data_IF_154583516723
#
_entry.id   IF_154583516723
#
_cell.length_a   1.000
_cell.length_b   1.000
_cell.length_c   1.000
_cell.angle_alpha   90.00
_cell.angle_beta   90.00
_cell.angle_gamma   90.00
#
_symmetry.space_group_name_H-M   'P 1'
#
loop_
_entity.id
_entity.type
_entity.pdbx_description
1 polymer ?
#
# COMPACT_ATOMS: atom_id res chain seq x y z
N UNK A 1 -82.60 9.77 5.46
CA UNK A 1 -81.64 9.57 4.80
C UNK A 1 -80.57 10.45 5.17
N UNK A 2 -79.43 9.64 5.62
CA UNK A 2 -77.85 9.60 6.45
C UNK A 2 -76.84 9.50 5.52
N UNK A 3 -76.02 10.32 4.68
CA UNK A 3 -74.73 10.33 4.12
C UNK A 3 -73.57 10.38 4.73
N UNK A 4 -73.16 9.34 4.66
CA UNK A 4 -71.62 9.00 5.66
C UNK A 4 -70.42 9.41 4.68
N UNK A 5 -69.79 10.78 5.24
CA UNK A 5 -68.78 11.35 4.56
C UNK A 5 -67.63 10.15 5.34
N UNK A 6 -67.38 9.62 3.95
CA UNK A 6 -65.95 9.06 3.99
C UNK A 6 -64.24 9.91 3.99
N UNK A 7 -63.83 10.33 4.99
CA UNK A 7 -62.67 10.84 5.12
C UNK A 7 -61.48 10.19 4.83
N UNK A 8 -60.61 10.41 3.30
CA UNK A 8 -59.74 9.55 2.92
C UNK A 8 -58.53 10.53 3.81
N UNK A 9 -58.02 9.74 4.78
CA UNK A 9 -56.78 10.24 5.20
C UNK A 9 -55.59 9.71 4.11
N UNK A 10 -54.77 10.66 3.37
CA UNK A 10 -53.38 10.72 2.58
C UNK A 10 -52.35 10.35 3.39
N UNK A 11 -51.85 9.32 3.66
CA UNK A 11 -50.70 9.13 4.27
C UNK A 11 -49.59 9.45 3.48
N UNK A 12 -48.80 10.97 3.84
CA UNK A 12 -47.97 11.21 3.11
C UNK A 12 -46.42 10.44 3.34
N UNK A 13 -46.05 9.59 2.94
CA UNK A 13 -44.54 8.54 3.37
C UNK A 13 -43.16 9.88 3.00
N UNK A 14 -43.43 10.51 3.65
CA UNK A 14 -41.75 11.39 3.27
C UNK A 14 -40.90 10.49 3.20
N UNK A 15 -40.55 10.44 1.98
CA UNK A 15 -38.94 9.77 1.31
C UNK A 15 -37.69 11.22 2.06
N UNK A 16 -37.52 9.89 3.14
CA UNK A 16 -35.67 11.12 3.50
C UNK A 16 -34.90 10.25 2.69
N UNK A 17 -34.42 11.82 1.81
CA UNK A 17 -33.12 11.12 0.57
C UNK A 17 -32.00 10.86 1.55
N UNK A 18 -31.85 9.73 1.16
CA UNK A 18 -30.82 8.25 1.77
C UNK A 18 -29.48 9.50 1.41
N UNK A 19 -28.64 10.40 1.81
CA UNK A 19 -27.59 10.66 1.83
C UNK A 19 -26.23 9.99 1.57
N UNK A 20 -26.38 9.43 0.40
CA UNK A 20 -24.85 8.47 0.28
C UNK A 20 -23.56 9.77 0.89
N UNK A 21 -23.26 9.57 1.88
CA UNK A 21 -22.33 10.04 2.52
C UNK A 21 -20.82 9.49 1.68
N UNK A 22 -19.82 9.98 0.77
CA UNK A 22 -18.80 10.05 0.31
C UNK A 22 -17.64 10.03 1.32
N UNK A 23 -16.48 9.82 1.55
CA UNK A 23 -15.04 9.48 1.66
C UNK A 23 -14.91 11.07 1.50
N UNK A 24 -14.40 11.74 2.81
CA UNK A 24 -13.97 12.81 2.88
C UNK A 24 -12.44 13.09 2.47
N UNK A 25 -11.82 13.79 1.83
CA UNK A 25 -10.68 14.32 1.25
C UNK A 25 -10.41 15.57 2.70
N UNK A 26 -9.31 15.20 3.02
CA UNK A 26 -8.47 16.32 4.14
C UNK A 26 -6.95 16.60 3.94
N UNK A 27 -7.16 17.82 3.31
CA UNK A 27 -5.79 18.20 2.66
C UNK A 27 -4.83 18.31 3.86
N UNK A 28 -3.86 18.24 4.40
CA UNK A 28 -2.90 18.38 4.95
C UNK A 28 -1.82 20.03 4.87
N UNK A 29 -1.81 21.05 4.96
CA UNK A 29 -1.31 21.66 4.66
C UNK A 29 0.35 21.72 4.65
N UNK A 30 1.54 22.44 4.43
CA UNK A 30 2.68 22.62 4.50
C UNK A 30 3.48 22.38 2.91
N UNK A 31 5.13 22.13 3.43
CA UNK A 31 6.32 22.44 2.10
C UNK A 31 5.48 21.28 1.40
N UNK A 32 5.19 20.25 1.81
CA UNK A 32 5.35 18.95 1.08
C UNK A 32 3.40 18.31 1.39
N UNK A 33 2.48 19.36 1.14
CA UNK A 33 1.18 18.91 0.99
C UNK A 33 0.81 17.78 1.43
N UNK A 34 -0.56 16.91 1.85
CA UNK A 34 -0.69 15.58 1.13
C UNK A 34 -2.24 15.70 2.05
N UNK A 35 -2.61 14.25 0.98
CA UNK A 35 -4.57 14.20 1.06
C UNK A 35 -4.45 12.91 2.06
N UNK A 36 -5.48 12.99 3.13
CA UNK A 36 -5.92 11.65 3.24
C UNK A 36 -7.55 11.86 3.57
N UNK A 37 -7.68 10.09 2.60
CA UNK A 37 -8.99 10.13 2.46
C UNK A 37 -9.92 9.56 4.37
N UNK A 38 -10.59 10.30 4.90
CA UNK A 38 -11.31 9.45 5.73
C UNK A 38 -12.49 8.83 5.11
N UNK A 39 -12.95 7.32 5.25
CA UNK A 39 -13.83 6.77 5.14
C UNK A 39 -14.97 7.38 6.12
N UNK A 40 -16.18 6.95 5.03
CA UNK A 40 -17.75 6.91 5.41
C UNK A 40 -18.09 6.77 6.65
N UNK A 41 -17.40 5.11 7.07
CA UNK A 41 -17.31 4.43 8.38
C UNK A 41 -16.64 4.78 9.13
N UNK A 42 -15.90 5.83 9.41
CA UNK A 42 -14.91 6.20 10.76
C UNK A 42 -15.53 7.08 11.40
N UNK A 43 -14.97 6.13 12.84
CA UNK A 43 -16.06 6.84 14.13
C UNK A 43 -14.89 7.38 14.86
N UNK A 44 -14.58 8.32 15.54
CA UNK A 44 -14.16 9.35 16.27
C UNK A 44 -13.90 8.47 17.82
N UNK A 45 -12.93 8.21 18.20
CA UNK A 45 -12.37 7.10 18.88
C UNK A 45 -12.48 5.69 18.84
N UNK A 46 -12.22 5.42 17.93
CA UNK A 46 -12.63 3.58 17.27
C UNK A 46 -10.99 3.44 16.54
N UNK A 47 -10.55 2.78 17.21
CA UNK A 47 -8.56 2.20 16.27
C UNK A 47 -8.83 2.36 14.49
N UNK A 48 -8.32 2.91 14.15
CA UNK A 48 -8.77 2.84 12.13
C UNK A 48 -7.42 2.07 11.56
N UNK A 49 -6.84 1.60 11.07
CA UNK A 49 -6.40 1.10 10.06
C UNK A 49 -5.38 2.65 9.12
N UNK A 50 -4.59 2.59 8.92
CA UNK A 50 -3.91 3.33 8.01
C UNK A 50 -3.23 3.17 7.15
N UNK A 51 -3.02 3.54 5.76
CA UNK A 51 -2.58 2.83 4.42
C UNK A 51 -1.77 4.19 3.56
N UNK A 52 -0.83 4.66 3.31
CA UNK A 52 0.06 5.55 3.28
C UNK A 52 0.30 5.23 1.64
N UNK A 53 0.04 5.47 0.40
CA UNK A 53 0.23 4.76 -0.84
C UNK A 53 1.15 6.08 -1.76
N UNK A 54 2.29 5.03 -1.89
CA UNK A 54 3.46 6.01 -2.75
C UNK A 54 3.47 5.58 -4.18
N UNK A 55 3.32 6.80 -5.19
CA UNK A 55 3.91 6.59 -6.15
C UNK A 55 4.96 6.68 -6.56
N UNK A 56 4.89 6.01 -7.99
CA UNK A 56 6.09 5.94 -8.86
C UNK A 56 7.34 6.95 -9.48
N UNK A 57 8.47 7.15 -9.45
CA UNK A 57 9.13 8.00 -10.12
C UNK A 57 8.37 8.69 -10.99
N UNK A 58 8.55 10.58 -11.36
CA UNK A 58 7.56 11.08 -12.31
C UNK A 58 6.11 11.24 -11.96
N UNK A 59 5.97 10.18 -11.23
CA UNK A 59 4.48 10.27 -10.98
C UNK A 59 3.95 11.12 -9.45
N UNK A 60 2.73 11.01 -9.22
CA UNK A 60 2.08 12.27 -7.82
C UNK A 60 1.28 11.79 -7.10
N UNK A 61 1.01 12.30 -5.93
CA UNK A 61 -0.59 11.71 -5.09
C UNK A 61 -1.40 11.27 -6.14
N UNK A 62 -1.98 12.40 -6.89
CA UNK A 62 -3.23 11.99 -7.72
C UNK A 62 -3.09 10.79 -8.52
N UNK A 63 -2.00 10.45 -9.25
CA UNK A 63 -1.49 9.12 -9.86
C UNK A 63 -1.74 7.96 -8.91
N UNK A 64 -1.12 8.42 -7.56
CA UNK A 64 -0.83 6.76 -6.88
C UNK A 64 -2.75 6.67 -6.39
N UNK A 65 -3.08 7.68 -5.90
CA UNK A 65 -5.09 7.45 -5.66
C UNK A 65 -5.48 6.52 -6.65
N UNK A 66 -5.52 7.09 -8.36
CA UNK A 66 -6.01 6.74 -9.23
C UNK A 66 -5.45 5.67 -9.92
N UNK A 67 -4.33 4.92 -9.86
CA UNK A 67 -3.74 3.50 -10.35
C UNK A 67 -3.84 2.75 -9.33
N UNK A 68 -4.07 3.00 -7.79
CA UNK A 68 -4.43 1.53 -6.36
C UNK A 68 -5.49 1.48 -6.83
N UNK A 69 -6.58 2.67 -6.85
CA UNK A 69 -8.06 2.97 -6.79
C UNK A 69 -8.38 2.21 -5.05
N UNK A 70 -7.57 2.48 -4.28
CA UNK A 70 -8.17 1.90 -2.92
C UNK A 70 -9.21 2.79 -2.47
N UNK A 71 -10.02 3.62 -2.61
CA UNK A 71 -10.69 4.37 -2.32
C UNK A 71 -12.06 3.69 -2.03
N UNK A 72 -12.84 2.87 -2.76
CA UNK A 72 -13.86 1.47 -2.27
C UNK A 72 -13.42 1.04 -1.64
N UNK A 73 -12.58 0.07 -1.65
CA UNK A 73 -12.17 -0.86 -0.46
C UNK A 73 -11.97 -0.45 0.78
N UNK A 74 -11.29 0.74 1.05
CA UNK A 74 -10.66 1.52 1.78
C UNK A 74 -12.09 1.87 3.02
N UNK A 75 -12.88 2.43 2.49
CA UNK A 75 -13.87 2.97 2.66
C UNK A 75 -15.01 1.76 2.76
N UNK A 76 -15.64 0.95 2.68
CA UNK A 76 -16.18 -0.07 2.97
C UNK A 76 -15.40 -0.69 4.04
N UNK A 77 -14.06 -1.04 4.53
CA UNK A 77 -13.06 -1.69 5.51
C UNK A 77 -12.60 -0.14 6.67
N UNK A 78 -13.24 0.91 6.99
CA UNK A 78 -12.93 1.46 8.11
C UNK A 78 -11.49 1.87 7.65
N UNK A 79 -10.47 2.25 6.80
CA UNK A 79 -9.41 2.71 6.24
C UNK A 79 -9.28 4.27 5.90
N UNK A 80 -8.16 4.31 7.07
CA UNK A 80 -7.90 6.02 6.47
C UNK A 80 -6.51 5.98 5.59
N UNK A 81 -6.91 6.48 4.30
CA UNK A 81 -6.31 6.56 3.21
C UNK A 81 -5.08 7.64 3.10
N UNK A 82 -3.81 7.62 2.81
CA UNK A 82 -2.77 8.76 2.98
C UNK A 82 -2.57 8.99 1.41
N UNK A 83 -1.98 9.78 0.34
CA UNK A 83 -1.83 10.03 -1.00
C UNK A 83 -0.34 11.21 -0.84
N UNK A 84 0.21 10.94 -0.33
CA UNK A 84 1.44 12.07 -0.09
C UNK A 84 2.55 12.25 -1.40
N UNK A 85 2.95 13.30 -1.89
CA UNK A 85 3.66 13.31 -3.06
C UNK A 85 5.28 13.27 -2.64
N UNK A 86 6.50 13.08 -3.38
CA UNK A 86 7.63 12.76 -3.14
C UNK A 86 8.31 13.84 -2.96
N UNK A 87 9.34 14.04 -3.36
CA UNK A 87 10.48 15.22 -3.46
C UNK A 87 10.93 15.39 -5.09
N UNK A 88 11.42 16.73 -5.51
CA UNK A 88 11.59 16.85 -6.81
C UNK A 88 12.99 16.94 -6.90
N UNK A 89 13.50 16.27 -7.58
CA UNK A 89 14.68 16.23 -8.69
C UNK A 89 14.88 17.44 -9.06
N UNK A 90 16.23 17.71 -9.76
CA UNK A 90 16.78 18.78 -10.58
C UNK A 90 16.50 19.01 -11.84
N UNK A 91 15.48 17.96 -12.42
CA UNK A 91 14.45 18.08 -13.98
C UNK A 91 12.92 18.44 -13.07
N UNK A 92 13.00 18.54 -11.78
CA UNK A 92 11.60 18.36 -11.27
C UNK A 92 10.69 17.53 -11.10
N UNK A 93 11.25 16.53 -11.37
CA UNK A 93 10.83 15.01 -11.37
C UNK A 93 10.23 14.29 -9.87
N UNK A 94 9.16 14.64 -9.26
CA UNK A 94 8.76 13.50 -8.18
C UNK A 94 9.65 12.49 -7.65
N UNK A 95 10.20 11.82 -6.37
CA UNK A 95 10.77 10.66 -6.68
C UNK A 95 10.80 10.74 -4.63
N UNK A 96 11.15 9.44 -4.46
CA UNK A 96 11.11 9.23 -2.91
C UNK A 96 12.72 9.07 -2.89
N UNK A 97 13.34 9.27 -1.62
CA UNK A 97 15.20 9.10 -1.55
C UNK A 97 14.94 7.85 -0.72
N UNK A 98 14.70 6.22 -1.50
CA UNK A 98 14.63 5.09 -0.57
C UNK A 98 15.57 4.20 -0.66
N UNK A 99 15.78 3.14 -1.51
CA UNK A 99 17.29 2.25 -1.42
C UNK A 99 18.32 3.21 -2.62
N UNK A 100 19.43 2.60 -2.45
CA UNK A 100 20.39 3.29 -3.25
C UNK A 100 20.30 2.48 -4.17
N UNK A 101 19.68 2.24 -5.11
CA UNK A 101 19.40 1.80 -6.29
C UNK A 101 18.16 2.53 -7.09
N UNK A 102 16.95 3.14 -6.46
CA UNK A 102 16.31 3.81 -6.83
C UNK A 102 15.44 4.88 -6.14
N UNK A 103 15.23 6.30 -6.47
CA UNK A 103 15.98 7.01 -7.35
C UNK A 103 15.98 8.34 -7.32
N UNK A 104 17.38 8.37 -5.73
CA UNK A 104 17.92 9.54 -5.54
C UNK A 104 18.92 9.85 -6.81
N UNK A 105 18.36 10.16 -7.73
CA UNK A 105 19.85 10.73 -9.23
C UNK A 105 20.49 11.65 -8.96
N UNK A 106 20.41 12.60 -8.17
CA UNK A 106 20.74 14.18 -7.75
C UNK A 106 21.97 13.34 -6.10
N UNK A 107 21.86 12.83 -5.60
CA UNK A 107 22.32 12.68 -4.47
C UNK A 107 21.76 13.30 -3.57
N UNK A 108 20.70 13.62 -3.66
CA UNK A 108 20.06 14.74 -2.38
C UNK A 108 20.14 14.19 -1.08
N UNK A 109 20.44 14.95 -0.22
CA UNK A 109 19.89 14.94 1.43
C UNK A 109 18.52 15.16 1.82
N UNK A 110 17.91 14.85 0.71
CA UNK A 110 16.34 14.61 1.67
C UNK A 110 16.02 13.54 2.04
N UNK A 111 15.14 14.25 3.62
CA UNK A 111 14.86 12.85 4.63
C UNK A 111 13.55 12.64 4.13
N UNK A 112 13.09 11.36 3.05
CA UNK A 112 11.98 10.83 3.27
C UNK A 112 11.42 10.00 3.90
N UNK A 113 12.29 9.70 4.38
CA UNK A 113 12.13 8.49 5.85
C UNK A 113 11.02 9.78 6.98
N UNK A 114 11.91 11.23 7.17
CA UNK A 114 11.26 11.94 8.68
C UNK A 114 10.25 12.26 7.77
N UNK A 115 10.03 12.67 6.84
CA UNK A 115 9.06 13.26 6.02
C UNK A 115 7.68 12.06 6.26
N UNK A 116 7.75 10.61 5.86
CA UNK A 116 6.23 9.70 6.00
C UNK A 116 6.08 9.65 8.06
N UNK A 117 7.13 9.56 8.90
CA UNK A 117 7.14 9.78 9.65
C UNK A 117 5.92 10.52 10.38
N UNK A 118 6.29 11.77 9.74
CA UNK A 118 5.54 13.09 10.05
C UNK A 118 4.24 12.67 9.72
N UNK A 119 4.16 12.46 8.54
CA UNK A 119 2.80 12.25 8.16
C UNK A 119 1.89 11.07 9.16
N UNK A 120 2.41 9.96 9.72
CA UNK A 120 1.69 8.70 10.17
C UNK A 120 1.79 10.02 12.27
N UNK A 121 2.28 10.59 12.04
CA UNK A 121 2.09 11.71 14.26
C UNK A 121 0.80 12.21 13.18
N UNK A 122 1.04 13.15 12.23
CA UNK A 122 -0.18 14.32 12.07
C UNK A 122 -1.06 13.70 11.56
N UNK A 123 -1.78 12.37 11.66
CA UNK A 123 -3.04 11.80 10.86
C UNK A 123 -2.77 11.37 11.83
N UNK A 124 -2.26 10.46 13.35
CA UNK A 124 -2.62 9.94 14.80
C UNK A 124 -2.72 10.62 15.76
N UNK A 125 -2.45 12.17 15.35
CA UNK A 125 -2.44 13.43 16.13
C UNK A 125 -4.42 13.55 16.35
N UNK A 126 -4.81 13.93 15.04
CA UNK A 126 -6.36 14.17 14.48
C UNK A 126 -7.35 13.07 14.18
N UNK A 127 -6.79 11.95 14.02
CA UNK A 127 -7.96 10.59 13.77
C UNK A 127 -7.18 9.61 14.86
N UNK A 128 -7.51 8.63 15.63
CA UNK A 128 -7.61 7.69 15.80
C UNK A 128 -7.46 6.40 15.28
N UNK A 129 -5.85 6.49 14.89
CA UNK A 129 -4.86 5.35 14.31
C UNK A 129 -5.02 3.99 15.09
N UNK A 130 -5.03 3.21 14.81
CA UNK A 130 -4.41 1.98 14.94
C UNK A 130 -3.12 1.60 14.70
N UNK A 131 -1.91 1.56 16.27
CA UNK A 131 -0.66 1.86 15.77
C UNK A 131 0.02 0.54 15.46
N UNK A 132 -1.21 -0.44 15.74
CA UNK A 132 -0.88 -1.90 15.25
C UNK A 132 -1.04 -2.10 13.39
N UNK A 133 -2.04 -1.19 12.95
CA UNK A 133 -2.24 -1.35 11.66
C UNK A 133 -1.75 0.06 10.83
N UNK A 134 -0.55 0.28 10.86
CA UNK A 134 0.04 1.25 9.89
C UNK A 134 0.37 0.41 8.69
N UNK A 135 0.40 0.67 7.57
CA UNK A 135 0.73 -0.06 6.27
C UNK A 135 1.15 1.00 5.43
N UNK A 136 1.91 0.49 4.40
CA UNK A 136 2.28 1.31 3.19
C UNK A 136 2.35 0.51 1.90
N UNK A 137 1.71 1.13 0.95
CA UNK A 137 1.71 0.40 -0.42
C UNK A 137 2.66 1.56 -1.59
N UNK A 138 3.31 0.39 -2.49
CA UNK A 138 3.78 1.64 -3.42
C UNK A 138 4.35 1.06 -4.69
N UNK A 139 4.25 1.91 -5.76
CA UNK A 139 4.77 1.23 -7.31
C UNK A 139 6.14 1.74 -7.35
N UNK A 140 6.77 0.85 -8.21
CA UNK A 140 8.06 1.31 -8.34
C UNK A 140 8.72 1.64 -7.41
N UNK A 141 9.54 3.56 -7.72
CA UNK A 141 10.10 3.92 -7.00
C UNK A 141 9.56 4.26 -5.61
N UNK A 142 8.11 3.91 -4.91
CA UNK A 142 7.33 3.93 -3.95
C UNK A 142 7.10 2.92 -3.25
N UNK A 143 7.75 1.62 -3.83
CA UNK A 143 7.71 0.02 -3.38
C UNK A 143 9.31 0.06 -2.81
N UNK A 144 10.24 0.77 -3.71
CA UNK A 144 11.65 0.40 -2.85
C UNK A 144 11.21 1.39 -1.75
N UNK A 145 10.88 2.58 -1.52
CA UNK A 145 10.34 3.54 -0.38
C UNK A 145 9.50 2.48 0.45
N UNK A 146 8.73 1.70 0.20
CA UNK A 146 7.89 0.90 1.19
C UNK A 146 8.98 -0.24 2.07
N UNK A 147 10.10 -0.46 1.39
CA UNK A 147 10.85 -1.67 1.89
C UNK A 147 11.95 -0.74 2.58
N UNK A 148 12.12 0.17 2.10
CA UNK A 148 12.95 1.07 2.88
C UNK A 148 12.45 1.64 4.49
N UNK A 149 11.18 2.17 4.48
CA UNK A 149 10.81 2.39 5.68
C UNK A 149 10.53 0.72 6.68
N UNK A 150 10.16 -0.03 5.97
CA UNK A 150 10.22 -1.36 6.44
C UNK A 150 11.51 -1.94 7.28
N UNK A 151 12.31 -1.55 6.38
CA UNK A 151 13.91 -1.77 6.69
C UNK A 151 14.18 -0.92 8.19
N UNK A 152 13.64 0.12 8.25
CA UNK A 152 14.27 0.98 9.08
C UNK A 152 13.18 1.77 10.08
N UNK A 153 11.86 1.69 10.00
CA UNK A 153 11.06 2.33 10.82
C UNK A 153 9.57 1.01 11.11
N UNK A 154 10.63 -0.28 11.07
CA UNK A 154 9.85 -1.69 11.42
C UNK A 154 9.16 -1.68 12.67
N UNK A 155 9.35 -0.61 14.08
CA UNK A 155 8.68 -0.55 14.98
C UNK A 155 7.36 0.07 14.59
N UNK A 156 6.99 0.96 14.04
CA UNK A 156 6.15 1.87 13.16
C UNK A 156 5.08 1.05 12.43
N UNK A 157 5.85 0.39 11.30
CA UNK A 157 5.46 -0.31 9.95
C UNK A 157 4.88 -2.06 10.35
N UNK A 158 3.84 -2.11 9.95
CA UNK A 158 2.92 -3.68 10.44
C UNK A 158 2.92 -4.59 9.33
N UNK A 159 2.96 -3.67 7.84
CA UNK A 159 2.94 -4.49 6.56
C UNK A 159 3.04 -3.81 5.27
N UNK A 160 3.79 -3.83 4.70
CA UNK A 160 4.42 -3.34 3.50
C UNK A 160 3.87 -4.03 1.80
N UNK A 161 3.04 -3.17 0.67
CA UNK A 161 2.77 -4.06 -0.62
C UNK A 161 3.62 -3.16 -1.59
N UNK A 162 5.08 -3.96 -1.97
CA UNK A 162 5.68 -3.18 -2.75
C UNK A 162 5.60 -3.85 -4.34
N UNK A 163 4.88 -2.94 -5.18
CA UNK A 163 4.42 -3.29 -7.11
C UNK A 163 5.43 -2.87 -7.55
N UNK A 164 6.03 -3.25 -8.44
CA UNK A 164 7.65 -3.41 -9.08
C UNK A 164 8.62 -2.67 -8.65
N UNK A 165 8.54 -2.62 -7.29
CA UNK A 165 10.02 -2.11 -6.43
C UNK A 165 11.07 -3.19 -5.80
N UNK A 166 11.67 -3.09 -5.17
CA UNK A 166 12.68 -3.79 -4.57
C UNK A 166 13.29 -3.77 -3.68
N UNK A 167 13.99 -4.07 -2.66
CA UNK A 167 14.91 -4.50 -1.41
C UNK A 167 16.40 -3.71 -1.47
N UNK A 168 16.52 -3.65 -0.41
CA UNK A 168 18.35 -3.54 -0.58
C UNK A 168 19.22 -4.92 -0.88
N UNK A 169 20.14 -4.58 -1.56
CA UNK A 169 21.05 -5.41 -2.25
C UNK A 169 22.46 -5.76 -1.33
N UNK A 170 22.29 -4.86 -0.66
CA UNK A 170 23.34 -5.44 0.67
C UNK A 170 22.11 -5.31 2.15
N UNK A 171 22.28 -6.56 2.15
CA UNK A 171 21.14 -6.74 3.12
C UNK A 171 21.78 -6.32 4.94
N UNK A 172 22.93 -5.63 5.09
CA UNK A 172 23.91 -5.21 5.96
C UNK A 172 22.62 -3.79 6.44
N UNK A 173 22.41 -3.05 5.22
CA UNK A 173 21.55 -1.82 5.43
C UNK A 173 19.83 -1.86 5.75
N UNK A 174 19.63 -2.91 5.75
CA UNK A 174 18.09 -3.45 6.18
C UNK A 174 17.93 -4.70 7.28
N UNK A 175 17.95 -3.89 8.29
CA UNK A 175 18.36 -5.12 9.95
C UNK A 175 16.98 -4.29 10.92
N UNK A 176 15.70 -4.63 10.31
CA UNK A 176 14.82 -4.02 11.34
C UNK A 176 14.39 -4.89 12.66
N UNK A 177 14.31 -3.62 13.39
CA UNK A 177 14.22 -4.14 14.92
C UNK A 177 12.96 -5.22 15.44
N UNK A 178 11.83 -5.04 14.58
CA UNK A 178 10.53 -5.98 14.48
C UNK A 178 10.46 -6.55 13.30
N UNK A 179 9.84 -7.60 13.66
CA UNK A 179 8.96 -8.32 12.20
C UNK A 179 8.44 -7.54 11.09
N UNK A 180 8.25 -7.40 10.01
CA UNK A 180 7.32 -6.27 9.18
C UNK A 180 6.93 -7.70 8.52
N UNK A 181 5.78 -7.72 7.78
CA UNK A 181 4.85 -8.50 6.89
C UNK A 181 4.95 -7.85 5.35
N UNK A 182 5.81 -8.61 4.67
CA UNK A 182 5.87 -8.19 3.38
C UNK A 182 5.46 -9.18 1.87
N UNK A 183 4.76 -8.00 1.42
CA UNK A 183 4.21 -8.83 -0.30
C UNK A 183 5.11 -7.91 -1.48
N UNK A 184 5.27 -8.48 -2.03
CA UNK A 184 6.35 -8.19 -3.33
C UNK A 184 5.44 -8.44 -4.38
N UNK A 185 4.58 -7.79 -5.40
CA UNK A 185 4.43 -7.67 -6.52
C UNK A 185 4.83 -7.78 -7.59
N UNK A 186 4.95 -8.46 -8.73
CA UNK A 186 5.87 -8.05 -9.58
C UNK A 186 5.35 -8.51 -11.38
N UNK A 187 5.87 -8.19 -12.48
CA UNK A 187 5.07 -8.85 -13.19
C UNK A 187 6.28 -9.04 -14.01
N UNK A 188 6.12 -10.38 -14.46
CA UNK A 188 7.71 -11.31 -15.60
C UNK A 188 7.85 -10.35 -16.53
N UNK A 189 7.48 -9.54 -17.09
CA UNK A 189 7.66 -8.60 -18.36
C UNK A 189 8.39 -7.57 -18.19
N UNK A 190 8.05 -7.04 -16.71
CA UNK A 190 8.85 -5.93 -15.71
C UNK A 190 10.20 -5.26 -17.18
N UNK A 191 10.46 -4.28 -17.95
CA UNK A 191 11.49 -3.99 -18.38
C UNK A 191 12.05 -2.35 -18.01
N UNK A 192 11.69 -2.20 -16.53
CA UNK A 192 11.92 -1.26 -15.92
C UNK A 192 12.68 -1.49 -14.94
N UNK A 193 11.93 -2.22 -13.93
CA UNK A 193 12.28 -3.11 -12.78
C UNK A 193 12.84 -4.52 -13.13
N UNK A 194 13.67 -5.39 -13.93
CA UNK A 194 13.76 -6.42 -13.64
C UNK A 194 13.42 -7.43 -12.54
N UNK A 195 12.05 -8.66 -13.18
CA UNK A 195 11.74 -9.45 -12.00
C UNK A 195 12.80 -10.03 -12.14
N UNK A 196 13.83 -10.68 -12.77
CA UNK A 196 15.18 -11.31 -12.47
C UNK A 196 16.34 -10.13 -11.69
N UNK A 197 16.18 -9.19 -11.31
CA UNK A 197 17.08 -8.28 -10.66
C UNK A 197 17.69 -7.75 -11.83
N UNK A 198 19.09 -6.72 -11.17
CA UNK A 198 19.51 -6.03 -12.03
C UNK A 198 20.22 -4.94 -11.36
N UNK A 199 20.94 -3.75 -12.15
CA UNK A 199 21.58 -2.35 -11.91
C UNK A 199 20.32 -1.49 -12.37
N UNK A 200 20.28 -0.13 -11.29
CA UNK A 200 20.03 0.78 -12.01
C UNK A 200 21.03 2.02 -11.68
N UNK A 201 21.54 2.37 -12.34
CA UNK A 201 22.40 3.79 -11.87
C UNK A 201 23.77 3.27 -11.43
N UNK A 202 24.46 1.89 -11.70
CA UNK A 202 25.48 1.51 -11.09
C UNK A 202 25.14 0.46 -9.90
N UNK A 203 23.99 0.80 -9.42
CA UNK A 203 23.64 -0.04 -7.90
C UNK A 203 22.59 -1.02 -8.10
N UNK A 204 22.81 -2.10 -7.42
CA UNK A 204 22.58 -3.57 -7.57
C UNK A 204 20.75 -3.52 -6.77
N UNK A 205 19.77 -3.75 -7.22
CA UNK A 205 19.10 -4.32 -6.97
C UNK A 205 18.55 -5.88 -6.95
N UNK A 206 17.66 -6.54 -5.57
CA UNK A 206 17.82 -8.46 -6.02
C UNK A 206 16.67 -8.15 -6.73
N UNK A 207 16.56 -9.71 -7.68
CA UNK A 207 15.31 -10.31 -7.91
C UNK A 207 14.23 -10.18 -7.13
N UNK A 208 12.57 -10.30 -7.86
CA UNK A 208 11.16 -10.58 -6.88
C UNK A 208 11.56 -11.15 -5.90
N UNK A 209 11.90 -12.72 -6.56
CA UNK A 209 12.49 -13.71 -5.82
C UNK A 209 13.17 -13.44 -4.13
N UNK A 210 14.47 -12.65 -5.10
CA UNK A 210 15.66 -12.76 -3.81
C UNK A 210 14.91 -11.81 -2.54
N UNK A 211 13.90 -10.67 -3.17
CA UNK A 211 13.27 -9.76 -2.31
C UNK A 211 12.53 -10.78 -1.04
N UNK A 212 11.74 -11.54 -1.25
CA UNK A 212 11.05 -12.40 -0.70
C UNK A 212 11.59 -13.02 0.19
N UNK A 213 12.93 -13.59 -0.47
CA UNK A 213 13.82 -14.26 0.56
C UNK A 213 14.61 -13.70 1.38
N UNK A 214 15.00 -12.57 1.31
CA UNK A 214 15.83 -11.82 1.84
C UNK A 214 14.77 -11.38 3.62
N UNK A 215 13.67 -11.28 2.90
CA UNK A 215 12.40 -10.76 4.51
C UNK A 215 11.90 -12.05 5.03
N UNK A 216 11.92 -13.25 4.25
CA UNK A 216 11.92 -14.77 4.70
C UNK A 216 12.73 -15.08 5.53
N UNK A 217 14.41 -14.63 5.48
CA UNK A 217 15.31 -14.52 6.33
C UNK A 217 15.07 -13.93 7.44
N UNK A 218 14.69 -12.62 7.19
CA UNK A 218 14.34 -11.56 8.41
C UNK A 218 13.53 -11.62 9.69
N UNK A 219 12.88 -12.17 8.50
CA UNK A 219 11.42 -12.70 9.40
C UNK A 219 11.43 -13.79 10.13
N UNK A 220 12.46 -15.04 10.30
CA UNK A 220 12.99 -16.12 10.69
C UNK A 220 11.34 -17.22 10.01
N UNK A 221 11.37 -16.86 8.67
CA UNK A 221 10.30 -18.39 8.44
C UNK A 221 10.60 -18.97 7.84
N UNK A 222 9.60 -20.28 7.83
CA UNK A 222 10.73 -21.72 7.09
C UNK A 222 11.24 -22.09 5.90
N UNK A 223 12.17 -22.95 5.74
CA UNK A 223 13.71 -22.40 4.38
C UNK A 223 12.98 -22.39 3.35
N UNK A 224 11.73 -22.45 3.24
CA UNK A 224 11.34 -22.40 1.32
C UNK A 224 9.60 -21.60 1.48
N UNK A 225 9.21 -20.89 0.52
CA UNK A 225 8.08 -20.85 0.04
C UNK A 225 7.64 -21.73 -0.35
N UNK A 226 6.04 -21.98 -0.27
CA UNK A 226 4.87 -22.75 -0.84
C UNK A 226 4.25 -22.20 -1.38
N UNK A 227 3.56 -22.62 -3.05
CA UNK A 227 2.72 -22.01 -3.92
C UNK A 227 1.23 -22.23 -3.08
N UNK A 228 0.41 -21.03 -3.30
CA UNK A 228 -0.54 -20.87 -2.67
C UNK A 228 -1.89 -20.95 -4.09
N UNK A 229 -3.01 -21.28 -3.46
CA UNK A 229 -4.06 -21.36 -4.36
C UNK A 229 -5.36 -21.02 -3.76
N UNK A 230 -6.36 -20.52 -4.66
CA UNK A 230 -6.43 -20.02 -6.27
C UNK A 230 -5.26 -18.77 -6.80
N UNK A 231 -5.22 -18.83 -7.60
CA UNK A 231 -4.36 -17.89 -8.61
C UNK A 231 -4.96 -16.80 -8.41
N UNK A 232 -4.34 -15.73 -8.20
CA UNK A 232 -5.16 -14.24 -8.54
C UNK A 232 -5.29 -13.74 -10.03
N UNK A 233 -6.30 -12.92 -9.72
CA UNK A 233 -6.68 -11.85 -11.29
C UNK A 233 -5.95 -10.58 -11.03
N UNK A 234 -4.87 -10.19 -11.16
CA UNK A 234 -4.47 -8.89 -11.19
C UNK A 234 -4.21 -7.75 -12.03
N UNK A 235 -3.93 -8.36 -13.14
CA UNK A 235 -3.57 -7.38 -14.05
C UNK A 235 -5.03 -7.68 -15.27
N UNK A 236 -5.84 -6.78 -15.66
CA UNK A 236 -6.90 -6.91 -16.39
C UNK A 236 -6.73 -7.13 -17.79
N UNK A 237 -5.79 -6.74 -18.41
CA UNK A 237 -5.13 -6.75 -19.82
C UNK A 237 -4.85 -8.71 -20.31
N UNK A 238 -4.20 -9.17 -19.24
CA UNK A 238 -4.04 -10.42 -18.75
C UNK A 238 -5.18 -11.54 -18.94
N UNK A 239 -5.67 -12.53 -20.01
CA UNK A 239 -6.95 -12.75 -19.42
C UNK A 239 -6.76 -14.03 -18.25
N UNK A 240 -7.86 -14.05 -17.37
CA UNK A 240 -8.00 -14.87 -16.53
C UNK A 240 -6.79 -14.99 -14.93
N UNK A 241 -6.83 -15.68 -14.66
CA UNK A 241 -6.17 -16.02 -13.21
C UNK A 241 -4.39 -15.99 -13.16
N UNK A 242 -3.87 -15.26 -14.01
CA UNK A 242 -2.65 -14.88 -14.37
C UNK A 242 -1.61 -14.88 -13.46
N UNK A 243 -1.94 -14.59 -11.98
CA UNK A 243 -1.31 -14.40 -10.75
C UNK A 243 -0.77 -15.41 -10.05
N UNK A 244 0.41 -16.13 -9.83
CA UNK A 244 0.76 -17.00 -8.80
C UNK A 244 1.02 -16.71 -7.66
N UNK A 245 0.66 -17.31 -6.79
CA UNK A 245 1.68 -16.47 -4.86
C UNK A 245 2.16 -17.48 -4.50
N UNK A 246 3.42 -16.94 -3.58
CA UNK A 246 4.25 -17.99 -3.22
C UNK A 246 4.48 -17.27 -1.67
N UNK A 247 4.77 -18.17 -0.90
CA UNK A 247 4.13 -17.58 0.82
C UNK A 247 4.76 -18.27 1.21
N UNK A 248 5.60 -17.47 2.13
CA UNK A 248 6.82 -18.42 3.25
C UNK A 248 5.38 -18.42 4.47
N UNK A 249 5.76 -19.67 5.17
CA UNK A 249 5.13 -19.94 6.32
C UNK A 249 5.89 -19.95 7.48
N UNK A 250 5.15 -20.17 9.06
CA UNK A 250 5.92 -20.06 10.25
C UNK A 250 6.84 -19.06 10.86
N UNK A 251 6.76 -17.32 10.17
CA UNK A 251 7.61 -16.42 9.99
C UNK A 251 6.94 -16.32 11.53
N UNK A 252 8.30 -15.41 12.11
CA UNK A 252 8.31 -14.34 13.81
C UNK A 252 7.18 -13.82 13.86
N UNK A 253 6.53 -13.87 14.78
CA UNK A 253 5.18 -12.95 15.21
C UNK A 253 4.26 -13.37 14.19
N UNK A 254 4.11 -14.21 13.58
CA UNK A 254 3.29 -14.48 12.65
C UNK A 254 2.98 -14.00 11.56
N UNK A 255 4.05 -13.03 11.24
CA UNK A 255 4.48 -12.16 9.89
C UNK A 255 4.59 -12.71 8.83
N UNK A 256 4.75 -11.94 7.70
CA UNK A 256 4.54 -12.85 6.31
C UNK A 256 5.29 -12.52 5.22
N UNK A 257 6.26 -13.38 4.24
CA UNK A 257 7.04 -12.93 3.18
C UNK A 257 6.29 -13.52 2.14
N UNK A 258 5.73 -12.67 1.50
CA UNK A 258 5.05 -13.13 -0.36
C UNK A 258 5.38 -12.32 -1.56
N UNK A 259 5.25 -13.52 -2.44
CA UNK A 259 5.22 -12.92 -3.97
C UNK A 259 4.25 -13.12 -4.68
N UNK A 260 3.75 -11.94 -5.01
CA UNK A 260 2.67 -12.35 -6.17
C UNK A 260 3.15 -12.35 -7.57
N UNK A 261 3.22 -12.96 -8.57
CA UNK A 261 3.83 -13.29 -9.84
C UNK A 261 2.75 -12.87 -10.67
N UNK A 262 2.94 -11.64 -11.67
CA UNK A 262 1.71 -11.86 -12.53
C UNK A 262 2.56 -11.68 -13.97
N UNK A 263 2.09 -13.29 -14.49
CA UNK A 263 2.98 -13.47 -15.54
C UNK A 263 2.65 -12.81 -16.80
N UNK A 264 3.45 -12.39 -17.66
CA UNK A 264 3.39 -11.68 -18.75
C UNK A 264 3.57 -10.26 -18.14
N UNK A 265 2.90 -9.84 -16.59
CA UNK A 265 3.31 -8.59 -16.59
C UNK A 265 3.60 -7.64 -16.64
N UNK A 266 3.68 -6.11 -17.15
CA UNK A 266 4.33 -5.37 -16.96
C UNK A 266 4.70 -4.46 -15.96
N UNK A 267 6.13 -3.20 -16.18
CA UNK A 267 6.25 -2.74 -14.97
C UNK A 267 5.00 -1.86 -14.35
N UNK A 268 4.42 -1.70 -15.15
CA UNK A 268 2.64 -0.84 -14.62
C UNK A 268 1.56 -1.27 -15.12
N UNK A 269 0.94 -2.95 -14.57
CA UNK A 269 0.27 -3.70 -14.84
C UNK A 269 -1.64 -2.69 -14.99
N UNK A 270 -2.41 -3.12 -15.87
CA UNK A 270 -3.78 -2.58 -15.67
C UNK A 270 -4.39 -3.41 -14.16
N UNK A 271 -4.14 -2.78 -13.24
CA UNK A 271 -4.90 -3.20 -12.10
C UNK A 271 -6.37 -3.62 -12.48
N UNK A 272 -6.72 -4.97 -11.82
CA UNK A 272 -7.77 -5.48 -11.93
C UNK A 272 -9.04 -4.66 -11.05
N UNK A 273 -10.10 -4.89 -10.94
CA UNK A 273 -11.07 -4.84 -10.02
C UNK A 273 -11.04 -5.18 -8.38
N UNK A 274 -10.21 -6.36 -8.63
CA UNK A 274 -10.45 -7.19 -7.33
C UNK A 274 -8.75 -6.80 -6.99
N UNK A 275 -7.90 -5.93 -7.40
CA UNK A 275 -6.74 -5.92 -6.64
C UNK A 275 -6.20 -4.90 -5.47
N UNK A 276 -7.43 -3.92 -5.44
CA UNK A 276 -7.24 -3.20 -3.89
C UNK A 276 -7.90 -3.90 -2.94
N UNK A 277 -9.20 -4.62 -3.53
CA UNK A 277 -9.67 -5.76 -2.22
C UNK A 277 -8.69 -7.20 -1.75
N UNK A 278 -7.26 -7.45 -2.71
CA UNK A 278 -6.65 -8.26 -2.51
C UNK A 278 -5.84 -7.88 -1.57
N UNK A 279 -4.99 -6.65 -1.88
CA UNK A 279 -4.10 -6.03 -0.96
C UNK A 279 -4.24 -5.57 0.00
N UNK A 280 -5.46 -5.12 0.44
CA UNK A 280 -6.07 -4.87 1.55
C UNK A 280 -5.95 -5.85 2.26
N UNK A 281 -6.73 -7.00 2.10
CA UNK A 281 -6.88 -8.19 2.59
C UNK A 281 -6.11 -8.54 3.01
N UNK A 282 -4.52 -8.87 2.33
CA UNK A 282 -3.03 -9.08 2.81
C UNK A 282 -2.47 -8.04 3.44
N UNK A 283 -2.92 -7.02 3.74
CA UNK A 283 -2.22 -5.35 4.77
C UNK A 283 -3.48 -6.05 6.01
N UNK A 284 -4.80 -5.97 6.10
CA UNK A 284 -5.26 -6.07 7.41
C UNK A 284 -5.58 -7.49 8.28
N UNK A 285 -5.12 -8.54 7.47
CA UNK A 285 -4.30 -9.89 8.09
C UNK A 285 -3.01 -10.09 8.31
N UNK A 286 -2.22 -8.73 8.55
CA UNK A 286 -0.88 -8.96 9.11
C UNK A 286 -0.45 -7.52 10.30
N UNK A 287 -1.57 -7.75 11.16
CA UNK A 287 -1.13 -6.13 11.90
C UNK A 287 -0.31 -6.40 12.55
N UNK A 288 0.51 -5.35 13.10
CA UNK A 288 1.80 -5.86 13.57
C UNK A 288 1.59 -6.40 15.35
N UNK A 289 1.64 -7.72 15.95
CA UNK A 289 1.96 -8.25 17.03
C UNK A 289 2.87 -7.64 17.97
N UNK A 290 2.20 -7.14 19.06
CA UNK A 290 3.15 -6.67 20.36
C UNK A 290 3.79 -7.90 20.76
N UNK A 291 5.52 -7.71 20.87
CA UNK A 291 6.61 -8.49 21.21
C UNK A 291 6.32 -8.93 22.45
#
# INVERSE_FOLDING_TARGET
MFRARITLAVLLLSLIPISHSHAADVVYPGDRPFTLVVPTTYQSGTPAPLIIALHGYTADAPYADSYFALGKAADEKGILAVYPSGSRDSNGFLYWNATPACCNFDSSSVDDEAYLLSIIDSVSKDYSVDPARIYIIGHSNGGFMAHHMACKQSERIAAIVSLAGSTYSNTRSCKPSSPVSVLQIHGTKDAVISFTGGYLFGNAYPSARKTIDIWGQINECGKKPARVLPRLDLDRKIPGAETTVLRYKGCKAGTNSELWTIDKGVHSPELSATFADNVINFLLTHPKKSA
#
